data_IF_937886126520
#
_entry.id   IF_937886126520
#
_cell.length_a   1.000
_cell.length_b   1.000
_cell.length_c   1.000
_cell.angle_alpha   90.00
_cell.angle_beta   90.00
_cell.angle_gamma   90.00
#
_symmetry.space_group_name_H-M   'P 1'
#
loop_
_entity.id
_entity.type
_entity.pdbx_description
1 polymer ?
#
# COMPACT_ATOMS: atom_id res chain seq x y z
N UNK A 1 17.72 17.30 -5.31
CA UNK A 1 17.33 15.52 -5.43
C UNK A 1 17.36 15.37 -6.95
N UNK A 2 18.69 14.37 -6.96
CA UNK A 2 18.77 13.78 -8.44
C UNK A 2 18.19 13.18 -8.75
N UNK A 3 17.30 14.12 -9.74
CA UNK A 3 16.02 12.75 -9.87
C UNK A 3 16.79 11.81 -11.22
N UNK A 4 17.57 11.75 -12.30
CA UNK A 4 17.99 10.93 -13.02
C UNK A 4 18.77 9.43 -11.91
N UNK A 5 19.80 10.08 -10.84
CA UNK A 5 20.00 8.59 -10.34
C UNK A 5 18.95 7.88 -9.09
N UNK A 6 18.32 8.79 -8.88
CA UNK A 6 16.91 8.15 -8.39
C UNK A 6 16.14 6.97 -9.07
N UNK A 7 15.49 7.52 -10.59
CA UNK A 7 15.21 7.20 -11.10
C UNK A 7 15.81 5.91 -12.01
N UNK A 8 17.03 5.70 -11.88
CA UNK A 8 18.67 4.81 -12.25
C UNK A 8 18.45 3.74 -10.92
N UNK A 9 18.73 4.14 -9.63
CA UNK A 9 18.45 3.25 -8.68
C UNK A 9 16.98 2.55 -8.36
N UNK A 10 16.19 3.13 -8.79
CA UNK A 10 14.28 2.48 -8.54
C UNK A 10 14.00 1.40 -9.76
N UNK A 11 14.82 1.57 -11.09
CA UNK A 11 13.98 1.57 -12.24
C UNK A 11 14.36 -0.07 -11.95
N UNK A 12 15.71 -0.80 -11.88
CA UNK A 12 15.63 -2.44 -11.80
C UNK A 12 14.12 -3.33 -11.36
N UNK A 13 14.64 -2.69 -9.71
CA UNK A 13 13.52 -3.62 -8.62
C UNK A 13 11.98 -3.08 -9.20
N UNK A 14 11.59 -1.77 -9.84
CA UNK A 14 10.08 -1.62 -10.60
C UNK A 14 10.03 -2.15 -11.58
N UNK A 15 10.52 -2.22 -12.78
CA UNK A 15 10.18 -2.82 -13.37
C UNK A 15 10.04 -4.65 -13.15
N UNK A 16 10.91 -5.18 -12.51
CA UNK A 16 10.78 -6.57 -12.01
C UNK A 16 9.21 -6.49 -11.43
N UNK A 17 9.30 -6.22 -10.60
CA UNK A 17 8.15 -6.12 -9.68
C UNK A 17 6.98 -5.50 -10.69
N UNK A 18 6.64 -4.97 -11.53
CA UNK A 18 5.55 -4.73 -12.60
C UNK A 18 5.40 -5.84 -13.73
N UNK A 19 5.95 -6.41 -13.73
CA UNK A 19 5.70 -7.47 -14.55
C UNK A 19 5.18 -8.75 -13.51
N UNK A 20 4.98 -8.58 -12.31
CA UNK A 20 4.88 -9.58 -11.36
C UNK A 20 3.58 -9.14 -10.60
N UNK A 21 3.26 -7.92 -10.70
CA UNK A 21 1.57 -6.75 -10.47
C UNK A 21 0.24 -7.91 -9.99
N UNK A 22 0.24 -8.86 -11.13
CA UNK A 22 -1.15 -9.64 -11.45
C UNK A 22 -1.53 -10.38 -10.04
N UNK A 23 0.08 -10.62 -9.85
CA UNK A 23 0.24 -12.02 -8.73
C UNK A 23 0.44 -11.15 -7.30
N UNK A 24 0.99 -10.08 -7.43
CA UNK A 24 1.55 -9.44 -5.90
C UNK A 24 0.13 -8.61 -5.46
N UNK A 25 -0.80 -8.22 -5.89
CA UNK A 25 -2.18 -7.85 -5.79
C UNK A 25 -2.95 -8.81 -5.60
N UNK A 26 -3.66 -8.76 -4.02
CA UNK A 26 -4.56 -9.73 -3.64
C UNK A 26 -5.68 -9.70 -3.55
N UNK A 27 -7.14 -10.05 -2.93
CA UNK A 27 -7.85 -9.86 -3.32
C UNK A 27 -8.99 -8.60 -3.75
N UNK A 28 -9.51 -8.14 -2.79
CA UNK A 28 -10.14 -6.68 -3.29
C UNK A 28 -9.15 -6.38 -3.93
N UNK A 29 -8.28 -5.97 -3.90
CA UNK A 29 -7.37 -5.09 -4.62
C UNK A 29 -6.77 -6.00 -5.96
N UNK A 30 -6.70 -6.84 -6.10
CA UNK A 30 -6.85 -7.33 -7.61
C UNK A 30 -8.01 -7.81 -8.20
N UNK A 31 -8.71 -7.60 -8.05
CA UNK A 31 -10.38 -7.17 -8.11
C UNK A 31 -10.37 -5.64 -9.36
N UNK A 32 -9.83 -5.18 -8.40
CA UNK A 32 -9.87 -3.39 -8.32
C UNK A 32 -9.24 -3.07 -9.34
N UNK A 33 -8.01 -3.77 -9.85
CA UNK A 33 -7.47 -3.44 -10.89
C UNK A 33 -7.67 -3.82 -12.11
N UNK A 34 -8.19 -5.61 -12.37
CA UNK A 34 -8.59 -5.62 -13.58
C UNK A 34 -10.15 -5.32 -13.91
N UNK A 35 -11.14 -4.36 -12.74
CA UNK A 35 -12.20 -3.51 -13.19
C UNK A 35 -11.96 -2.60 -13.77
N UNK A 36 -10.37 -1.73 -13.54
CA UNK A 36 -9.97 -0.57 -13.82
C UNK A 36 -9.62 -0.84 -15.51
N UNK A 37 -8.54 -1.70 -15.34
CA UNK A 37 -8.05 -2.46 -16.50
C UNK A 37 -9.46 -2.69 -17.86
N UNK A 38 -10.26 -3.33 -17.80
CA UNK A 38 -11.86 -3.37 -18.34
C UNK A 38 -12.44 -2.09 -18.61
N UNK A 39 -12.42 -1.32 -17.67
CA UNK A 39 -13.46 -0.14 -17.55
C UNK A 39 -12.70 0.99 -18.97
N UNK A 40 -11.40 0.69 -18.81
CA UNK A 40 -10.34 1.66 -19.83
C UNK A 40 -10.66 0.66 -21.01
N UNK A 41 -10.40 -0.37 -21.06
CA UNK A 41 -10.79 -0.94 -22.46
C UNK A 41 -11.78 -0.61 -22.95
N UNK A 42 -12.61 -0.83 -22.70
CA UNK A 42 -14.45 -0.28 -22.72
C UNK A 42 -14.62 1.04 -23.36
N UNK A 43 -13.64 2.11 -23.34
CA UNK A 43 -13.52 3.05 -23.46
C UNK A 43 -12.94 3.10 -25.27
N UNK A 44 -12.39 2.17 -25.51
CA UNK A 44 -11.51 2.33 -26.69
C UNK A 44 -10.36 2.26 -26.36
N UNK A 45 -9.33 1.94 -25.73
CA UNK A 45 -8.36 1.76 -25.55
C UNK A 45 -8.11 0.53 -25.80
N UNK A 46 -6.70 -0.31 -26.47
CA UNK A 46 -6.13 -1.49 -26.44
C UNK A 46 -6.09 -1.95 -25.64
N UNK A 47 -6.46 -2.72 -25.31
CA UNK A 47 -6.04 -3.89 -23.81
C UNK A 47 -4.51 -3.82 -23.38
N UNK A 48 -3.72 -4.38 -24.13
CA UNK A 48 -1.85 -3.48 -23.78
C UNK A 48 -1.75 -2.70 -22.96
N UNK A 49 -2.65 -1.38 -23.81
CA UNK A 49 -2.19 -0.27 -23.60
C UNK A 49 -3.29 -0.22 -22.22
N UNK A 50 -4.33 -0.32 -21.82
CA UNK A 50 -5.09 -0.64 -20.73
C UNK A 50 -4.54 -0.74 -19.43
N UNK A 51 -4.02 -2.18 -19.91
CA UNK A 51 -3.11 -3.36 -18.72
C UNK A 51 -1.82 -2.24 -18.39
N UNK A 52 -1.30 -1.80 -19.23
CA UNK A 52 -0.02 -1.06 -18.41
C UNK A 52 -0.36 0.26 -17.82
N UNK A 53 -1.19 1.02 -18.74
CA UNK A 53 -2.08 2.26 -17.89
C UNK A 53 -2.13 1.85 -16.05
N UNK A 54 -3.26 0.66 -16.32
CA UNK A 54 -3.25 0.43 -15.04
C UNK A 54 -2.24 -0.28 -14.01
N UNK A 55 -1.49 -0.63 -14.45
CA UNK A 55 0.25 -1.33 -13.60
C UNK A 55 0.75 -0.06 -13.51
N UNK A 56 0.58 1.06 -14.17
CA UNK A 56 1.77 2.13 -13.75
C UNK A 56 1.23 3.33 -12.53
N UNK A 57 -0.52 2.75 -12.91
CA UNK A 57 -1.23 4.06 -11.64
C UNK A 57 -1.18 2.79 -10.10
N UNK A 58 -1.58 1.87 -9.90
CA UNK A 58 -1.32 1.12 -9.39
C UNK A 58 -0.10 0.65 -8.62
N UNK A 59 1.36 0.67 -9.53
CA UNK A 59 2.63 0.72 -9.17
C UNK A 59 3.44 1.15 -8.50
N UNK A 60 2.47 2.41 -7.80
CA UNK A 60 3.42 3.70 -6.92
C UNK A 60 3.83 3.18 -5.74
N UNK A 61 3.04 1.78 -4.72
CA UNK A 61 3.91 1.34 -3.75
C UNK A 61 5.04 0.68 -4.24
N UNK A 62 5.37 0.29 -5.66
CA UNK A 62 6.68 -0.35 -5.59
C UNK A 62 7.66 0.37 -5.50
N UNK A 63 8.14 1.60 -5.20
CA UNK A 63 8.94 2.62 -5.34
C UNK A 63 9.01 2.06 -3.77
N UNK A 64 7.86 2.45 -2.68
CA UNK A 64 8.50 1.96 -1.32
C UNK A 64 9.07 0.51 -1.09
N UNK A 65 8.59 -0.42 -1.54
CA UNK A 65 8.69 -1.83 -2.02
C UNK A 65 10.63 -1.66 -1.92
N UNK A 66 10.91 -1.52 -3.43
CA UNK A 66 12.55 -1.26 -3.82
C UNK A 66 13.00 -0.55 -2.83
N UNK A 67 12.69 0.52 -1.97
CA UNK A 67 13.06 1.10 -1.27
C UNK A 67 13.67 0.76 0.64
N UNK A 68 12.08 -0.25 0.99
CA UNK A 68 12.78 -0.81 2.23
C UNK A 68 13.41 -2.25 1.75
N UNK A 69 13.09 -2.65 0.49
CA UNK A 69 14.12 -4.13 0.13
C UNK A 69 15.87 -3.26 0.32
N UNK A 70 16.27 -2.57 -0.44
CA UNK A 70 17.25 -1.75 -0.62
C UNK A 70 17.59 -1.31 1.35
N UNK A 71 17.08 -0.59 2.20
CA UNK A 71 17.57 0.02 3.42
C UNK A 71 17.77 -1.55 4.37
N UNK A 72 16.72 -2.40 4.28
CA UNK A 72 16.86 -3.37 4.92
C UNK A 72 17.44 -4.91 4.91
N UNK A 73 17.69 -4.66 3.23
CA UNK A 73 18.62 -5.65 3.00
C UNK A 73 17.80 -7.36 2.98
N UNK A 74 16.35 -6.79 2.82
CA UNK A 74 15.64 -8.05 2.02
C UNK A 74 15.68 -8.38 1.05
N UNK A 75 15.16 -9.47 0.71
CA UNK A 75 14.50 -10.62 -0.92
C UNK A 75 13.49 -8.83 -1.60
N UNK A 76 13.60 -8.93 -2.81
CA UNK A 76 12.92 -7.75 -3.35
C UNK A 76 11.58 -8.01 -3.44
N UNK A 77 11.33 -9.56 -3.62
CA UNK A 77 10.21 -10.50 -3.81
C UNK A 77 8.95 -10.63 -2.36
N UNK A 78 9.68 -10.75 -1.31
CA UNK A 78 9.52 -11.33 -0.28
C UNK A 78 9.27 -9.94 0.35
N UNK A 79 9.91 -8.86 0.25
CA UNK A 79 9.22 -7.12 0.92
C UNK A 79 7.91 -7.25 -0.05
N UNK A 80 7.82 -6.93 -1.30
CA UNK A 80 6.94 -7.07 -2.11
C UNK A 80 5.50 -8.18 -1.76
N UNK A 81 5.15 -9.18 -1.33
CA UNK A 81 4.59 -10.08 -0.70
C UNK A 81 4.00 -9.55 0.15
N UNK A 82 4.60 -8.92 1.37
CA UNK A 82 4.33 -8.20 2.99
C UNK A 82 3.65 -7.33 2.31
N UNK A 83 4.44 -6.67 1.31
CA UNK A 83 3.62 -5.06 1.52
C UNK A 83 2.37 -5.56 1.09
N UNK A 84 1.99 -6.05 -0.20
CA UNK A 84 0.51 -6.16 -0.70
C UNK A 84 -0.54 -7.61 0.33
N UNK A 85 -0.01 -8.23 0.90
CA UNK A 85 -0.78 -9.15 2.26
C UNK A 85 -1.28 -8.03 3.30
N UNK A 86 0.13 -6.78 3.47
CA UNK A 86 -0.64 -5.72 4.87
C UNK A 86 -1.72 -4.93 3.63
N UNK A 87 -1.38 -4.86 2.34
CA UNK A 87 -2.11 -3.91 1.80
C UNK A 87 -3.58 -3.91 1.80
N UNK A 88 -3.62 -5.73 1.45
CA UNK A 88 -5.75 -5.81 1.47
C UNK A 88 -5.60 -6.19 2.68
N UNK A 89 -4.72 -6.86 3.67
CA UNK A 89 -5.29 -6.71 5.35
C UNK A 89 -5.98 -5.55 5.96
N UNK A 90 -5.18 -4.59 5.29
CA UNK A 90 -5.76 -3.17 5.95
C UNK A 90 -6.69 -2.46 4.95
N UNK A 91 -6.63 -2.46 3.88
CA UNK A 91 -8.01 -2.31 2.56
C UNK A 91 -6.85 -1.15 2.21
N UNK A 92 -5.88 -1.02 1.91
CA UNK A 92 -5.09 0.34 2.11
C UNK A 92 -5.51 1.12 0.68
N UNK A 93 -5.88 0.01 -0.31
CA UNK A 93 -6.38 0.74 -2.09
C UNK A 93 -7.87 1.00 -1.59
N UNK A 94 -8.67 0.74 -0.91
CA UNK A 94 -10.14 1.52 -0.93
C UNK A 94 -9.86 2.83 0.20
N UNK A 95 -8.97 2.98 0.91
CA UNK A 95 -8.48 4.08 1.74
C UNK A 95 -7.92 5.22 0.70
N UNK A 96 -6.68 4.56 -0.08
CA UNK A 96 -6.13 5.16 -1.22
C UNK A 96 -7.61 5.93 -2.46
N UNK A 97 -8.52 5.19 -2.32
CA UNK A 97 -9.61 5.44 -3.23
C UNK A 97 -10.71 6.69 -2.64
N UNK A 98 -10.29 6.29 -1.55
CA UNK A 98 -11.18 7.42 -0.67
C UNK A 98 -10.79 8.73 -0.30
N UNK A 99 -9.44 8.84 -0.28
CA UNK A 99 -8.44 9.98 -0.50
C UNK A 99 -8.58 10.48 -1.88
N UNK A 100 -8.72 9.88 -2.71
CA UNK A 100 -8.87 10.33 -4.27
C UNK A 100 -10.24 11.15 -4.59
N UNK A 101 -11.36 10.72 -3.82
CA UNK A 101 -12.55 11.10 -3.42
C UNK A 101 -12.98 12.36 -3.05
N UNK A 102 -12.08 12.83 -2.09
CA UNK A 102 -11.36 13.98 -1.39
C UNK A 102 -11.68 15.47 -1.85
N UNK A 103 -12.46 16.63 -1.22
CA UNK A 103 -12.49 17.86 -2.27
C UNK A 103 -11.28 18.71 -2.42
N UNK A 104 -11.58 19.12 -3.53
CA UNK A 104 -9.56 19.76 -4.37
C UNK A 104 -10.42 21.37 -4.46
N UNK A 105 -11.21 21.43 -3.74
CA UNK A 105 -11.77 22.94 -4.12
C UNK A 105 -10.68 24.43 -3.95
N UNK A 106 -9.86 24.34 -2.92
CA UNK A 106 -8.81 24.85 -2.30
C UNK A 106 -7.32 23.89 -2.42
N UNK A 107 -6.46 25.12 -2.45
CA UNK A 107 -5.10 25.10 -2.19
C UNK A 107 -4.39 23.85 -0.94
N UNK A 108 -5.34 24.51 -0.17
CA UNK A 108 -5.36 23.30 1.12
C UNK A 108 -6.00 21.94 1.34
N UNK A 109 -6.85 21.91 0.81
CA UNK A 109 -7.38 20.66 0.24
C UNK A 109 -6.99 19.54 -0.06
N UNK A 110 -6.21 20.64 -1.82
CA UNK A 110 -5.94 19.13 -2.32
C UNK A 110 -4.19 19.15 -1.42
N UNK A 111 -3.26 20.05 -0.87
CA UNK A 111 -2.05 19.49 0.02
C UNK A 111 -2.37 18.31 1.05
N UNK A 112 -3.55 19.01 1.83
CA UNK A 112 -4.08 17.93 2.85
C UNK A 112 -4.77 16.29 2.04
N UNK A 113 -4.86 16.27 1.18
CA UNK A 113 -5.23 15.10 0.40
C UNK A 113 -3.72 14.50 -0.05
N UNK A 114 -2.89 15.49 -0.50
CA UNK A 114 -1.45 14.92 -1.04
C UNK A 114 -0.56 14.23 0.22
N UNK A 115 -1.00 15.04 1.28
CA UNK A 115 -0.05 14.82 2.79
C UNK A 115 -1.06 13.24 3.15
N UNK A 116 -2.31 12.60 3.14
CA UNK A 116 -2.97 11.85 3.69
C UNK A 116 -2.22 10.29 2.42
N UNK A 117 -1.98 11.04 1.48
CA UNK A 117 -1.46 9.72 0.59
C UNK A 117 -0.56 9.57 0.71
N UNK A 118 0.57 10.41 0.92
CA UNK A 118 1.79 9.66 1.14
C UNK A 118 1.98 9.74 2.06
N UNK A 119 1.58 9.98 3.61
CA UNK A 119 1.28 9.34 5.16
C UNK A 119 1.00 7.97 4.89
N UNK A 120 -0.06 7.59 4.57
CA UNK A 120 -0.53 6.31 3.89
C UNK A 120 0.37 5.34 3.36
N UNK A 121 1.23 5.88 2.58
CA UNK A 121 1.66 4.68 1.34
C UNK A 121 3.57 4.94 2.39
N UNK A 122 3.94 5.95 2.88
CA UNK A 122 4.88 5.78 4.45
C UNK A 122 4.71 4.50 5.31
N UNK A 123 3.17 4.70 6.43
CA UNK A 123 2.94 4.05 6.98
C UNK A 123 2.84 2.50 6.77
N UNK A 124 2.80 2.06 5.40
CA UNK A 124 2.54 1.01 4.59
C UNK A 124 4.05 0.26 4.38
N UNK A 125 4.88 1.26 4.27
CA UNK A 125 6.41 0.83 3.96
C UNK A 125 6.39 0.50 5.78
N UNK A 126 6.79 1.04 6.55
CA UNK A 126 7.00 1.21 7.58
C UNK A 126 6.38 -0.25 8.11
N UNK A 127 5.52 -0.39 8.24
CA UNK A 127 4.72 -1.31 8.86
C UNK A 127 5.35 -2.67 8.07
N UNK A 128 5.34 -2.72 6.78
CA UNK A 128 6.21 -4.39 5.79
C UNK A 128 7.54 -4.27 6.61
N UNK A 129 8.52 -3.16 6.81
CA UNK A 129 9.80 -3.12 7.43
C UNK A 129 9.74 -4.30 9.18
N UNK A 130 8.33 -3.26 9.60
CA UNK A 130 8.25 -4.08 11.26
C UNK A 130 8.01 -5.58 11.31
N UNK A 131 7.33 -6.29 9.76
CA UNK A 131 6.71 -7.33 9.98
C UNK A 131 7.78 -8.35 9.70
N UNK A 132 9.00 -7.73 8.74
CA UNK A 132 10.22 -8.33 7.88
C UNK A 132 10.91 -8.31 9.09
N UNK A 133 10.92 -7.36 9.82
CA UNK A 133 12.11 -7.18 10.90
C UNK A 133 11.85 -8.43 12.59
N UNK A 134 10.31 -8.59 12.70
CA UNK A 134 9.76 -8.92 13.89
C UNK A 134 9.52 -10.48 13.59
N UNK A 135 9.93 -11.02 12.48
CA UNK A 135 9.87 -12.55 12.08
C UNK A 135 10.83 -13.04 11.17
N UNK A 136 10.85 -14.77 11.13
CA UNK A 136 12.24 -15.08 10.40
C UNK A 136 12.00 -14.77 9.09
N UNK A 137 12.90 -14.56 8.18
CA UNK A 137 13.13 -14.60 7.28
C UNK A 137 13.17 -15.89 6.23
N UNK A 138 12.29 -15.64 4.89
CA UNK A 138 12.27 -17.38 4.47
C UNK A 138 10.46 -17.94 4.90
N UNK A 139 10.27 -16.98 5.60
CA UNK A 139 8.66 -17.67 6.51
C UNK A 139 7.67 -16.93 4.91
N UNK A 140 6.65 -17.88 4.52
CA UNK A 140 5.83 -17.41 3.61
C UNK A 140 5.08 -15.95 4.27
N UNK A 141 4.91 -15.05 3.24
CA UNK A 141 4.39 -13.69 3.48
C UNK A 141 3.37 -13.75 4.14
N UNK A 142 2.01 -14.53 3.60
CA UNK A 142 0.69 -14.60 4.78
C UNK A 142 1.05 -15.06 6.07
N UNK A 143 2.07 -16.05 6.58
CA UNK A 143 2.26 -16.34 7.94
C UNK A 143 3.06 -15.57 8.48
N UNK A 144 4.46 -14.79 7.81
CA UNK A 144 4.71 -13.51 8.95
C UNK A 144 3.93 -12.38 8.99
N UNK A 145 2.93 -12.08 8.25
CA UNK A 145 1.87 -11.12 8.50
C UNK A 145 0.74 -11.58 9.79
N UNK A 146 0.71 -12.80 9.45
CA UNK A 146 -0.22 -13.33 10.58
C UNK A 146 0.14 -13.79 12.02
N UNK A 147 1.56 -13.84 12.17
CA UNK A 147 2.48 -14.08 13.45
C UNK A 147 2.76 -12.52 14.13
N UNK A 148 2.91 -11.81 13.34
CA UNK A 148 2.84 -10.34 13.73
C UNK A 148 1.51 -9.71 14.19
N UNK A 149 0.36 -10.23 13.72
CA UNK A 149 -0.51 -9.76 14.05
C UNK A 149 -0.97 -10.51 15.25
N UNK A 150 -0.76 -11.69 15.35
CA UNK A 150 -0.80 -12.44 16.82
C UNK A 150 0.00 -11.65 18.00
N UNK A 151 1.02 -11.23 17.83
CA UNK A 151 1.72 -10.06 18.37
C UNK A 151 1.28 -9.11 19.04
N UNK A 152 0.40 -8.68 18.40
CA UNK A 152 0.05 -7.47 18.17
C UNK A 152 -1.55 -6.78 18.10
N UNK A 153 -2.37 -8.75 18.76
CA UNK A 153 -3.68 -8.55 18.23
C UNK A 153 -4.85 -7.19 18.60
N UNK A 154 -4.58 -6.77 19.92
CA UNK A 154 -5.25 -5.81 20.61
C UNK A 154 -5.46 -4.42 19.70
N UNK A 155 -4.49 -4.07 19.19
CA UNK A 155 -3.69 -2.98 18.12
C UNK A 155 -4.29 -3.20 16.92
N UNK A 156 -4.49 -4.66 16.44
CA UNK A 156 -4.82 -4.97 15.25
C UNK A 156 -6.25 -4.69 15.15
N UNK A 157 -6.74 -5.54 16.42
CA UNK A 157 -8.54 -5.57 16.32
C UNK A 157 -8.98 -4.53 16.30
N UNK A 158 -8.61 -3.29 17.01
CA UNK A 158 -8.79 -1.45 17.10
C UNK A 158 -8.72 -1.02 15.54
N UNK A 159 -7.70 -1.49 15.00
CA UNK A 159 -7.61 -0.62 13.47
C UNK A 159 -8.57 -1.41 12.47
N UNK A 160 -8.99 -2.64 12.57
CA UNK A 160 -9.83 -3.72 11.74
C UNK A 160 -11.17 -2.99 12.06
N UNK A 161 -11.43 -2.83 13.45
CA UNK A 161 -12.74 -1.85 13.75
C UNK A 161 -13.38 -0.69 12.98
N UNK A 162 -12.12 -0.07 13.15
CA UNK A 162 -12.42 1.51 12.65
C UNK A 162 -12.10 1.35 11.04
N UNK A 163 -11.55 0.19 10.39
CA UNK A 163 -11.91 0.51 9.49
C UNK A 163 -13.08 -0.43 8.66
N UNK A 164 -13.75 -0.67 9.16
CA UNK A 164 -15.11 -1.67 9.33
C UNK A 164 -16.13 -0.34 9.00
N UNK A 165 -15.90 0.49 10.15
CA UNK A 165 -17.02 1.56 10.30
C UNK A 165 -16.90 2.47 9.40
N UNK A 166 -15.86 2.52 8.66
CA UNK A 166 -15.56 3.42 7.77
C UNK A 166 -16.23 3.38 6.34
N UNK A 167 -15.91 2.25 5.95
CA UNK A 167 -16.46 1.60 4.87
C UNK A 167 -17.79 1.96 4.07
N UNK A 168 -18.74 2.07 5.09
CA UNK A 168 -20.32 2.65 4.73
C UNK A 168 -20.37 3.87 4.56
N UNK A 169 -19.04 4.96 5.02
CA UNK A 169 -18.97 6.52 5.47
C UNK A 169 -18.83 6.93 4.22
N UNK A 170 -19.37 8.26 3.66
CA UNK A 170 -18.37 9.28 2.96
C UNK A 170 -17.39 9.33 2.78
N UNK A 171 -16.20 9.53 1.83
CA UNK A 171 -14.91 10.35 2.52
C UNK A 171 -15.02 11.87 2.41
N UNK A 172 -14.20 11.70 3.78
CA UNK A 172 -14.02 13.00 4.85
C UNK A 172 -12.42 12.71 5.10
N UNK A 173 -11.81 13.50 5.21
CA UNK A 173 -10.75 14.30 5.88
C UNK A 173 -10.35 13.54 7.41
N UNK A 174 -11.40 13.81 8.19
CA UNK A 174 -11.23 13.46 9.76
C UNK A 174 -11.46 12.26 9.61
N UNK A 175 -12.10 11.40 9.57
CA UNK A 175 -12.49 9.67 9.30
C UNK A 175 -10.77 8.93 8.82
N UNK A 176 -10.34 9.56 7.71
CA UNK A 176 -9.57 9.07 7.23
C UNK A 176 -7.91 9.22 7.78
N UNK A 177 -7.92 10.81 8.65
CA UNK A 177 -6.57 10.82 9.57
C UNK A 177 -6.38 10.37 10.62
N UNK A 178 -8.02 9.48 11.34
CA UNK A 178 -8.14 8.79 12.46
C UNK A 178 -7.52 7.06 11.99
N UNK A 179 -7.68 6.78 10.44
CA UNK A 179 -7.55 5.79 10.16
C UNK A 179 -5.55 5.54 10.47
N UNK A 180 -5.60 6.78 9.41
CA UNK A 180 -3.97 6.67 9.01
C UNK A 180 -3.48 6.74 10.59
N UNK A 181 -3.79 7.39 11.48
CA UNK A 181 -3.00 7.36 12.56
C UNK A 181 -2.91 6.13 13.64
N UNK A 182 -4.28 5.13 13.26
CA UNK A 182 -4.00 3.86 14.16
C UNK A 182 -3.09 3.25 13.22
N UNK A 183 -3.27 3.35 12.54
CA UNK A 183 -2.23 2.27 11.55
C UNK A 183 -0.40 2.69 11.98
N UNK A 184 -0.44 4.10 11.68
CA UNK A 184 0.98 4.46 12.21
C UNK A 184 1.36 3.91 13.33
N UNK A 185 0.12 4.02 14.51
CA UNK A 185 0.76 3.41 16.01
C UNK A 185 0.76 1.84 15.77
N UNK A 186 0.49 1.13 14.52
CA UNK A 186 1.05 -0.30 14.74
C UNK A 186 2.64 -0.02 14.75
N UNK A 187 2.79 0.47 13.43
CA UNK A 187 4.52 0.73 13.93
C UNK A 187 5.24 0.71 14.56
N UNK A 188 4.40 1.72 15.68
CA UNK A 188 5.63 1.50 16.99
C UNK A 188 4.66 1.26 18.15
N UNK A 189 4.03 0.27 18.10
CA UNK A 189 3.81 -1.10 19.33
C UNK A 189 5.19 -2.06 19.36
N UNK A 190 5.28 -2.48 18.45
CA UNK A 190 6.47 -3.79 18.04
C UNK A 190 7.97 -3.36 18.46
N UNK A 191 7.93 -1.90 18.17
CA UNK A 191 9.11 -1.57 18.73
C UNK A 191 9.32 -1.31 20.14
N UNK A 192 8.53 -1.32 21.04
CA UNK A 192 8.61 -1.36 22.16
C UNK A 192 8.63 -2.65 23.08
N UNK A 193 8.86 -3.94 22.80
CA UNK A 193 8.55 -4.76 22.90
C UNK A 193 9.88 -6.02 23.19
#
# INVERSE_FOLDING_TARGET
MDVPGEIAKQRPGVTHLLSRVDTLFRGTEREALRAHANGLASKGLPDDIADRATRLVYGFGLLDVVEVATHAGHDLDEVAEVYFALSEQFRVDDLLSKISLLPREDRWQTLARMALRYDLYAALAALTAEVLNSTPSGMPAPQRVRTWEEANASSIARTRNAIGEFDDSRADLAPLSVLLRQIRTLVRTASAS
#
